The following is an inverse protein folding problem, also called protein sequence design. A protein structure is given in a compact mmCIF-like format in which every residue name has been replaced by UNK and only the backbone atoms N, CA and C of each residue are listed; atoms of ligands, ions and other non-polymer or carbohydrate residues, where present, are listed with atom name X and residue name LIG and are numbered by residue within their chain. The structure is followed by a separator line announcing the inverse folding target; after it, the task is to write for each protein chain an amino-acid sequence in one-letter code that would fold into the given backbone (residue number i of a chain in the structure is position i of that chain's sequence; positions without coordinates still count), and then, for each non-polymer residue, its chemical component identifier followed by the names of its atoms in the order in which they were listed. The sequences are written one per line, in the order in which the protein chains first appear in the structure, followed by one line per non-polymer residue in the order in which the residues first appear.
data_IF_565387302193
#
_entry.id   IF_565387302193
#
_cell.length_a   1.000
_cell.length_b   1.000
_cell.length_c   1.000
_cell.angle_alpha   90.00
_cell.angle_beta   90.00
_cell.angle_gamma   90.00
#
_symmetry.space_group_name_H-M   'P 1'
#
loop_
_entity.id
_entity.type
_entity.pdbx_description
1 polymer ?
#
# COMPACT_ATOMS: atom_id res chain seq x y z
N UNK A 1 24.22 -17.55 -20.10
CA UNK A 1 22.72 -17.60 -20.70
C UNK A 1 21.63 -16.45 -19.96
N UNK A 2 21.01 -15.65 -20.45
CA UNK A 2 19.82 -14.86 -20.25
C UNK A 2 18.39 -15.62 -19.64
N UNK A 3 18.42 -15.02 -18.20
CA UNK A 3 16.86 -15.70 -18.12
C UNK A 3 16.08 -15.50 -18.62
N UNK A 4 14.44 -15.59 -18.50
CA UNK A 4 13.35 -14.80 -19.20
C UNK A 4 12.60 -14.00 -18.51
N UNK A 5 11.73 -13.47 -18.43
CA UNK A 5 11.31 -12.26 -18.09
C UNK A 5 10.02 -12.80 -17.90
N UNK A 6 10.07 -12.81 -16.10
CA UNK A 6 8.78 -13.21 -16.06
C UNK A 6 7.68 -12.38 -15.81
N UNK A 7 6.17 -12.65 -16.16
CA UNK A 7 5.65 -11.31 -16.09
C UNK A 7 4.49 -11.69 -14.93
N UNK A 8 4.23 -11.77 -13.55
CA UNK A 8 3.52 -12.48 -12.13
C UNK A 8 2.00 -11.69 -12.37
N UNK A 9 1.07 -12.46 -12.49
CA UNK A 9 -0.21 -12.06 -12.06
C UNK A 9 -0.56 -11.80 -11.42
N UNK A 10 -1.25 -10.42 -10.88
CA UNK A 10 -1.97 -10.28 -9.39
C UNK A 10 -3.44 -10.20 -9.31
N UNK A 11 -4.14 -11.26 -8.81
CA UNK A 11 -5.70 -11.93 -9.28
C UNK A 11 -6.16 -11.07 -8.17
N UNK A 12 -5.44 -10.30 -7.46
CA UNK A 12 -6.38 -10.01 -6.25
C UNK A 12 -6.11 -8.19 -6.54
N UNK A 13 -5.57 -7.57 -7.54
CA UNK A 13 -5.82 -6.16 -7.93
C UNK A 13 -6.34 -6.05 -9.19
N UNK A 14 -6.50 -5.11 -9.03
CA UNK A 14 -7.71 -4.33 -10.26
C UNK A 14 -7.35 -2.88 -10.67
N UNK A 15 -7.62 -2.89 -11.91
CA UNK A 15 -7.44 -0.92 -12.24
C UNK A 15 -9.14 -0.77 -12.95
N UNK A 16 -10.20 -0.03 -12.55
CA UNK A 16 -11.10 0.31 -13.16
C UNK A 16 -11.12 1.43 -13.49
N UNK A 17 -11.14 2.52 -14.55
CA UNK A 17 -11.34 4.18 -14.62
C UNK A 17 -12.78 4.45 -13.73
N UNK A 18 -13.68 3.52 -13.46
CA UNK A 18 -14.97 4.04 -12.59
C UNK A 18 -14.63 4.01 -11.35
N UNK A 19 -13.53 3.40 -10.70
CA UNK A 19 -13.58 2.75 -9.40
C UNK A 19 -12.42 3.56 -8.93
N UNK A 20 -12.17 4.51 -7.73
CA UNK A 20 -11.39 5.52 -7.48
C UNK A 20 -10.37 5.73 -8.72
N UNK A 21 -10.95 6.33 -9.31
CA UNK A 21 -10.41 7.32 -10.53
C UNK A 21 -8.97 6.29 -11.10
N UNK A 22 -9.18 5.21 -11.33
CA UNK A 22 -8.17 4.39 -11.99
C UNK A 22 -7.13 3.61 -11.43
N UNK A 23 -7.34 4.33 -10.04
CA UNK A 23 -6.03 3.46 -8.98
C UNK A 23 -6.23 2.37 -8.89
N UNK A 24 -5.32 1.61 -8.47
CA UNK A 24 -4.86 -0.24 -8.26
C UNK A 24 -5.71 -0.20 -6.88
N UNK A 25 -6.41 -0.88 -6.73
CA UNK A 25 -7.55 -1.07 -5.74
C UNK A 25 -7.61 -2.73 -5.53
N UNK A 26 -7.97 -3.19 -4.27
CA UNK A 26 -7.87 -4.41 -4.19
C UNK A 26 -9.31 -5.09 -4.43
N UNK A 27 -9.33 -6.18 -4.86
CA UNK A 27 -11.09 -6.56 -5.08
C UNK A 27 -11.34 -7.07 -3.86
N UNK A 28 -12.91 -6.75 -4.13
CA UNK A 28 -14.20 -7.01 -2.80
C UNK A 28 -14.02 -5.62 -1.93
N UNK A 29 -13.14 -4.77 -2.17
CA UNK A 29 -12.87 -3.39 -1.19
C UNK A 29 -12.87 -1.82 -2.72
N UNK A 30 -12.60 -1.35 -1.94
CA UNK A 30 -12.25 -0.04 -2.09
C UNK A 30 -11.21 0.72 -1.79
N UNK A 31 -10.11 -0.27 -1.09
CA UNK A 31 -8.31 -0.12 -0.46
C UNK A 31 -7.65 0.14 -1.68
N UNK A 32 -7.49 1.35 -2.45
CA UNK A 32 -6.19 1.51 -3.11
C UNK A 32 -5.07 0.83 -2.60
N UNK A 33 -4.25 0.42 -3.31
CA UNK A 33 -3.05 -0.44 -3.64
C UNK A 33 -1.94 0.74 -2.74
N UNK A 34 -2.12 1.78 -3.25
CA UNK A 34 -1.34 2.95 -2.70
C UNK A 34 -1.38 3.13 -1.00
N UNK A 35 -2.36 2.86 -0.14
CA UNK A 35 -2.36 2.86 0.77
C UNK A 35 -1.37 1.88 1.35
N UNK A 36 -2.20 0.42 1.32
CA UNK A 36 -1.12 -0.26 1.64
C UNK A 36 0.45 -0.61 1.35
N UNK A 37 0.50 -0.25 0.56
CA UNK A 37 2.28 0.38 0.21
C UNK A 37 2.54 1.44 0.99
N UNK A 38 1.73 2.25 0.97
CA UNK A 38 2.04 3.89 1.66
C UNK A 38 2.73 3.25 3.64
N UNK A 39 1.65 2.72 3.81
CA UNK A 39 1.61 1.86 5.55
C UNK A 39 3.00 0.97 5.31
N UNK A 40 3.28 0.29 4.42
CA UNK A 40 4.23 -0.76 4.55
C UNK A 40 5.63 0.17 4.46
N UNK A 41 5.85 0.94 3.48
CA UNK A 41 7.02 1.84 3.38
C UNK A 41 7.18 2.44 4.44
N UNK A 42 6.14 2.65 5.33
CA UNK A 42 6.46 3.15 6.72
C UNK A 42 6.42 2.96 7.66
N UNK A 43 6.57 1.35 7.50
CA UNK A 43 7.62 0.32 8.57
C UNK A 43 6.28 -0.25 9.04
N UNK A 44 5.32 -0.60 8.64
CA UNK A 44 4.08 -1.09 9.28
C UNK A 44 4.08 -2.70 8.88
N UNK A 45 4.12 -3.68 9.45
CA UNK A 45 4.24 -5.20 9.66
C UNK A 45 2.51 -5.83 8.76
N UNK A 46 2.71 -6.69 8.25
CA UNK A 46 1.81 -7.33 7.24
C UNK A 46 0.87 -7.78 8.38
N UNK A 47 1.12 -8.09 9.30
CA UNK A 47 0.63 -8.54 10.53
C UNK A 47 -0.73 -7.27 11.15
N UNK A 48 -0.13 -5.96 11.28
CA UNK A 48 -0.69 -4.91 11.59
C UNK A 48 -1.37 -4.02 10.29
N UNK A 49 -1.37 -4.67 9.07
CA UNK A 49 -2.03 -4.09 7.76
C UNK A 49 -3.25 -5.49 7.94
N UNK A 50 -3.43 -6.38 8.17
CA UNK A 50 -4.19 -7.34 8.76
C UNK A 50 -5.05 -6.50 9.49
N UNK A 51 -4.76 -6.50 10.65
CA UNK A 51 -5.70 -5.83 12.01
C UNK A 51 -6.28 -4.55 11.42
N UNK A 52 -5.82 -3.49 10.67
CA UNK A 52 -6.56 -2.82 10.25
C UNK A 52 -7.17 -2.97 9.03
N UNK A 53 -7.02 -4.16 8.12
CA UNK A 53 -8.22 -4.39 6.77
C UNK A 53 -8.70 -5.43 7.29
N UNK A 54 -9.72 -6.39 8.60
CA UNK A 54 -9.44 -7.60 8.36
C UNK A 54 -10.15 -8.04 7.26
N UNK A 55 -11.10 -7.27 6.65
CA UNK A 55 -12.16 -7.85 5.76
C UNK A 55 -11.41 -8.25 4.22
N UNK A 56 -10.37 -7.96 4.31
CA UNK A 56 -9.00 -8.17 2.89
C UNK A 56 -8.08 -9.37 2.59
N UNK A 57 -8.42 -10.34 4.05
CA UNK A 57 -7.74 -11.53 3.88
C UNK A 57 -5.95 -11.36 4.00
N UNK A 58 -5.56 -12.78 4.32
CA UNK A 58 -4.02 -12.50 3.87
C UNK A 58 -3.32 -12.82 2.63
N UNK A 59 -4.24 -13.44 1.78
CA UNK A 59 -3.75 -13.57 0.20
C UNK A 59 -3.85 -12.38 -0.14
N UNK A 60 -4.77 -11.44 -0.22
CA UNK A 60 -5.27 -10.23 -0.95
C UNK A 60 -3.97 -9.24 -0.59
N UNK A 61 -3.88 -9.28 0.47
CA UNK A 61 -2.88 -7.77 1.29
C UNK A 61 -1.49 -8.25 0.73
N UNK A 62 -0.89 -9.81 0.68
CA UNK A 62 -0.03 -10.23 0.15
C UNK A 62 0.20 -9.64 -1.14
N UNK A 63 -0.70 -10.20 -2.08
CA UNK A 63 -0.83 -10.44 -3.72
C UNK A 63 -0.62 -8.38 -3.73
N UNK A 64 -1.61 -7.25 -3.14
CA UNK A 64 -1.61 -6.08 -3.42
C UNK A 64 0.11 -5.71 -2.80
N UNK A 65 0.57 -6.07 -2.00
CA UNK A 65 2.26 -5.93 -1.34
C UNK A 65 2.63 -5.90 -2.74
N UNK A 66 3.13 -7.22 -3.31
CA UNK A 66 3.66 -7.76 -4.40
C UNK A 66 3.29 -6.97 -5.47
N UNK A 67 1.93 -6.75 -6.30
CA UNK A 67 2.02 -5.85 -7.25
C UNK A 67 2.32 -4.67 -7.09
N UNK A 68 2.09 -3.61 -5.74
CA UNK A 68 3.45 -2.32 -5.68
C UNK A 68 4.75 -2.21 -5.80
N UNK A 69 5.21 -3.63 -4.91
CA UNK A 69 6.87 -4.09 -5.55
C UNK A 69 7.09 -4.43 -6.60
N UNK A 70 6.41 -5.02 -7.80
CA UNK A 70 6.60 -5.52 -9.00
C UNK A 70 6.65 -4.42 -10.14
N UNK A 71 5.64 -3.31 -9.55
CA UNK A 71 5.51 -2.13 -10.02
C UNK A 71 5.20 -0.82 -10.08
N UNK A 72 6.52 -0.31 -9.43
CA UNK A 72 7.31 0.76 -8.45
C UNK A 72 6.31 2.16 -9.42
N UNK A 73 6.51 1.84 -10.83
CA UNK A 73 6.48 3.26 -11.60
C UNK A 73 4.89 3.30 -11.61
N UNK A 74 4.14 2.86 -11.22
CA UNK A 74 2.39 2.47 -11.33
C UNK A 74 2.04 3.35 -9.91
N UNK A 75 2.77 3.10 -8.86
CA UNK A 75 2.75 3.40 -7.84
C UNK A 75 3.11 4.72 -7.57
N UNK A 76 4.07 5.16 -8.23
CA UNK A 76 4.47 6.21 -8.02
C UNK A 76 4.07 7.38 -9.08
N UNK A 77 3.35 6.90 -10.14
CA UNK A 77 2.54 7.92 -10.84
C UNK A 77 1.51 7.99 -10.01
N UNK A 78 0.77 6.87 -9.72
CA UNK A 78 -0.90 6.95 -8.76
C UNK A 78 -0.40 7.99 -7.44
N UNK A 79 0.69 7.77 -6.60
CA UNK A 79 0.74 8.55 -6.01
C UNK A 79 0.95 10.29 -5.53
N UNK A 80 1.91 9.96 -7.16
CA UNK A 80 1.84 12.14 -7.32
C UNK A 80 0.71 12.41 -7.79
N UNK A 81 -0.30 11.46 -8.73
CA UNK A 81 -1.88 12.06 -8.98
C UNK A 81 -2.42 12.50 -7.64
N UNK A 82 -2.65 11.61 -6.57
CA UNK A 82 -3.40 11.93 -5.44
C UNK A 82 -2.55 12.84 -4.53
N UNK A 83 -1.31 13.26 -4.97
CA UNK A 83 -0.38 14.56 -3.85
C UNK A 83 -1.11 15.94 -4.88
N UNK A 84 -1.09 15.79 -5.73
CA UNK A 84 -1.55 16.76 -7.23
C UNK A 84 -3.31 16.98 -6.91
N UNK A 85 -4.25 15.99 -6.88
CA UNK A 85 -5.96 16.25 -6.16
C UNK A 85 -5.78 17.28 -4.97
N UNK A 86 -4.61 16.39 -3.71
CA UNK A 86 -4.78 16.80 -2.65
C UNK A 86 -4.77 18.86 -2.27
N UNK A 87 -3.17 18.94 -3.26
CA UNK A 87 -3.04 20.34 -3.44
C UNK A 87 -4.31 21.54 -4.00
N UNK A 88 -4.81 20.46 -5.19
CA UNK A 88 -5.71 21.67 -5.71
C UNK A 88 -6.88 21.50 -4.90
N UNK A 89 -7.17 20.69 -4.03
CA UNK A 89 -8.34 20.90 -3.14
C UNK A 89 -8.12 21.39 -1.17
N UNK A 90 -6.92 21.82 -1.62
CA UNK A 90 -6.23 22.08 -0.15
C UNK A 90 -6.01 21.52 0.99
N UNK A 91 -6.41 19.80 0.84
CA UNK A 91 -6.65 18.74 1.45
C UNK A 91 -5.56 18.16 2.20
N UNK A 92 -5.24 18.34 3.32
CA UNK A 92 -3.82 17.73 3.74
C UNK A 92 -3.74 16.01 3.48
N UNK A 93 -2.87 15.61 2.91
CA UNK A 93 -2.31 14.34 2.89
C UNK A 93 -2.68 13.45 3.81
N UNK A 94 -3.79 12.66 3.72
CA UNK A 94 -3.65 11.31 4.63
C UNK A 94 -3.18 10.36 4.67
N UNK A 95 -1.94 10.49 4.50
CA UNK A 95 -0.38 9.76 4.42
C UNK A 95 -0.69 9.51 5.77
N UNK A 96 -0.61 8.26 6.53
CA UNK A 96 -0.75 7.56 8.00
C UNK A 96 1.21 8.39 8.41
N UNK A 97 1.18 8.89 8.61
CA UNK A 97 2.32 9.65 9.12
C UNK A 97 2.70 10.47 10.59
N UNK A 98 1.52 9.22 11.27
CA UNK A 98 2.38 8.58 12.75
C UNK A 98 2.85 7.35 12.17
N UNK A 99 4.59 7.72 12.04
CA UNK A 99 5.38 6.46 12.43
C UNK A 99 5.14 5.73 13.49
N UNK A 100 4.46 4.74 12.94
CA UNK A 100 4.40 3.56 14.08
C UNK A 100 5.58 3.55 15.41
N UNK A 101 5.45 4.24 16.37
CA UNK A 101 6.58 3.88 16.81
C UNK A 101 6.49 3.09 17.72
N UNK A 102 7.79 1.98 17.79
CA UNK A 102 7.72 0.82 18.18
C UNK A 102 7.29 0.86 20.00
N UNK A 103 6.49 -0.08 20.03
CA UNK A 103 6.14 -0.11 21.58
C UNK A 103 7.10 -0.88 22.42
N UNK A 104 7.95 0.08 23.39
CA UNK A 104 9.15 0.15 24.18
C UNK A 104 8.22 -1.37 24.29
N UNK A 105 9.76 -2.55 24.26
CA UNK A 105 10.07 -3.78 24.81
C UNK A 105 10.10 -3.30 26.10
N UNK A 106 9.57 -4.56 26.93
CA UNK A 106 9.69 -4.15 28.58
C UNK A 106 11.20 -4.65 28.91
N UNK A 107 12.25 -5.14 28.11
CA UNK A 107 13.28 -5.13 28.52
C UNK A 107 14.70 -4.07 27.25
N UNK A 108 13.61 -3.17 27.16
CA UNK A 108 14.91 -2.15 26.25
C UNK A 108 14.60 -0.79 26.90
N UNK A 109 15.23 -0.56 28.04
CA UNK A 109 14.89 1.19 28.70
C UNK A 109 15.25 2.07 28.00
N UNK A 110 16.41 2.27 27.32
CA UNK A 110 16.86 3.06 26.19
C UNK A 110 16.50 3.02 24.58
N UNK A 111 15.69 2.59 24.04
CA UNK A 111 15.16 2.92 22.59
C UNK A 111 16.13 4.00 21.76
N UNK A 112 17.17 2.74 21.32
CA UNK A 112 18.36 3.22 20.57
C UNK A 112 18.33 2.46 19.24
#
# INVERSE_FOLDING_TARGET
MSLPIVLVPHPHVRVDPKVLAGSPFVVGSRVPVRRLFGFYRNGATVETLLKRYPQLGPAKVMDALAFALDNPEVMEADIAREQNLLQKSGAKPSLGATALKQIPLPFDPDGK
#
